data_IF_779718437884
#
_entry.id   IF_779718437884
#
_cell.length_a   1.000
_cell.length_b   1.000
_cell.length_c   1.000
_cell.angle_alpha   90.00
_cell.angle_beta   90.00
_cell.angle_gamma   90.00
#
_symmetry.space_group_name_H-M   'P 1'
#
loop_
_entity.id
_entity.type
_entity.pdbx_description
1 polymer ?
#
# COMPACT_ATOMS: atom_id res chain seq x y z
N UNK A 1 -11.55 -6.50 8.93
CA UNK A 1 -10.41 -5.86 8.87
C UNK A 1 -9.34 -7.11 9.09
N UNK A 2 -9.27 -7.83 10.62
CA UNK A 2 -8.27 -8.69 10.70
C UNK A 2 -8.55 -9.88 10.01
N UNK A 3 -9.32 -10.32 9.73
CA UNK A 3 -9.49 -11.72 8.41
C UNK A 3 -8.86 -11.73 7.65
N UNK A 4 -9.24 -10.64 7.00
CA UNK A 4 -8.98 -9.90 5.23
C UNK A 4 -6.97 -10.18 5.45
N UNK A 5 -6.57 -9.35 6.85
CA UNK A 5 -5.07 -9.29 6.94
C UNK A 5 -4.60 -10.46 7.37
N UNK A 6 -5.07 -11.66 7.26
CA UNK A 6 -4.67 -13.07 8.16
C UNK A 6 -4.85 -13.32 6.54
N UNK A 7 -5.82 -13.76 5.85
CA UNK A 7 -5.95 -14.12 4.82
C UNK A 7 -4.90 -13.57 3.86
N UNK A 8 -4.41 -12.47 3.44
CA UNK A 8 -3.56 -11.76 2.52
C UNK A 8 -1.96 -11.92 3.12
N UNK A 9 -1.81 -11.93 4.29
CA UNK A 9 -0.20 -11.63 5.10
C UNK A 9 -0.37 -12.35 6.21
N UNK A 10 -1.22 -14.02 6.38
CA UNK A 10 -0.84 -14.68 7.45
C UNK A 10 0.49 -15.52 7.10
N UNK A 11 0.97 -15.69 5.89
CA UNK A 11 1.92 -16.49 5.16
C UNK A 11 3.49 -15.50 5.47
N UNK A 12 3.24 -14.41 5.55
CA UNK A 12 4.43 -13.18 5.48
C UNK A 12 4.74 -13.00 6.85
N UNK A 13 3.10 -12.25 7.80
CA UNK A 13 3.64 -12.09 8.99
C UNK A 13 3.04 -12.72 10.25
N UNK A 14 3.46 -13.26 11.18
CA UNK A 14 2.83 -13.79 12.34
C UNK A 14 1.79 -13.27 13.20
N UNK A 15 1.12 -13.66 13.69
CA UNK A 15 -0.14 -13.75 14.09
C UNK A 15 -0.30 -12.21 15.45
N UNK A 16 0.64 -12.44 15.97
CA UNK A 16 0.57 -11.28 16.82
C UNK A 16 1.19 -9.84 16.26
N UNK A 17 1.85 -9.66 14.74
CA UNK A 17 2.07 -8.30 14.61
C UNK A 17 1.11 -8.25 13.07
N UNK A 18 0.40 -8.97 13.34
CA UNK A 18 -0.91 -8.99 12.20
C UNK A 18 -1.94 -7.89 13.52
N UNK A 19 -1.87 -8.49 14.53
CA UNK A 19 -3.05 -8.16 15.34
C UNK A 19 -2.26 -6.57 15.81
N UNK A 20 -1.05 -6.25 16.12
CA UNK A 20 -0.70 -5.17 16.14
C UNK A 20 -0.82 -3.95 14.85
N UNK A 21 -0.54 -4.60 14.06
CA UNK A 21 -1.34 -3.48 12.39
C UNK A 21 -2.58 -3.20 12.29
N UNK A 22 -3.75 -4.82 13.21
CA UNK A 22 -5.00 -4.03 12.85
C UNK A 22 -5.56 -3.08 13.74
N UNK A 23 -4.27 -3.03 14.88
CA UNK A 23 -4.78 -2.15 16.41
C UNK A 23 -4.70 -0.50 15.77
N UNK A 24 -3.12 -0.81 14.96
CA UNK A 24 -3.15 1.00 14.90
C UNK A 24 -2.86 1.45 13.45
N UNK A 25 -3.06 0.60 12.44
CA UNK A 25 -3.59 0.84 10.85
C UNK A 25 -4.73 1.35 11.02
N UNK A 26 -5.14 2.04 9.90
CA UNK A 26 -6.19 2.50 9.29
C UNK A 26 -7.15 1.90 7.99
N UNK A 27 -7.98 1.66 8.01
CA UNK A 27 -8.89 0.96 6.90
C UNK A 27 -8.95 2.60 5.80
N UNK A 28 -8.59 2.23 4.62
CA UNK A 28 -8.56 3.93 3.57
C UNK A 28 -9.07 3.04 2.53
N UNK A 29 -10.57 4.09 2.03
CA UNK A 29 -10.76 3.51 0.75
C UNK A 29 -10.28 4.75 -0.24
N UNK A 30 -9.61 4.80 -1.18
CA UNK A 30 -8.80 5.52 -2.44
C UNK A 30 -9.67 5.41 -3.31
N UNK A 31 -10.26 6.67 -3.87
CA UNK A 31 -10.45 6.72 -5.34
C UNK A 31 -10.06 6.59 -6.45
N UNK A 32 -10.39 6.06 -7.64
CA UNK A 32 -9.84 5.97 -8.66
C UNK A 32 -8.79 7.14 -9.04
N UNK A 33 -7.64 6.83 -10.04
CA UNK A 33 -6.51 8.30 -10.40
C UNK A 33 -6.51 9.36 -8.93
N UNK A 34 -6.89 8.29 -7.67
CA UNK A 34 -5.87 9.06 -6.32
C UNK A 34 -4.42 9.04 -6.27
N UNK A 35 -3.08 10.00 -6.64
CA UNK A 35 -2.25 9.89 -6.20
C UNK A 35 -2.34 9.78 -4.49
N UNK A 36 -1.98 8.48 -4.14
CA UNK A 36 -1.23 8.20 -3.07
C UNK A 36 -0.01 8.81 -2.41
N UNK A 37 0.94 8.36 -2.87
CA UNK A 37 2.85 9.00 -2.74
C UNK A 37 2.97 9.73 -3.99
N UNK A 38 3.66 10.46 -3.50
CA UNK A 38 4.63 11.60 -4.24
C UNK A 38 6.48 11.46 -4.02
N UNK A 39 6.79 11.66 -5.32
CA UNK A 39 8.41 11.90 -5.37
C UNK A 39 8.57 12.71 -4.13
N UNK A 40 9.66 12.61 -3.25
CA UNK A 40 10.06 13.32 -2.60
C UNK A 40 9.18 13.89 -1.46
N UNK A 41 7.99 13.07 -1.24
CA UNK A 41 6.73 13.60 0.08
C UNK A 41 7.51 12.30 1.04
N UNK A 42 7.05 12.89 2.48
CA UNK A 42 7.41 12.45 3.77
C UNK A 42 6.44 10.86 3.49
N UNK A 43 7.03 9.79 3.80
CA UNK A 43 6.45 8.46 4.27
C UNK A 43 6.39 8.33 5.42
N UNK A 44 4.77 8.25 5.78
CA UNK A 44 3.91 8.33 7.12
C UNK A 44 3.41 6.91 7.65
N UNK A 45 3.49 6.39 6.28
CA UNK A 45 3.62 4.34 6.57
C UNK A 45 3.57 3.84 5.53
N UNK A 46 3.46 2.72 5.70
CA UNK A 46 3.57 1.56 4.39
C UNK A 46 2.17 0.81 4.13
N UNK A 47 1.37 1.01 2.80
CA UNK A 47 0.05 1.09 2.83
C UNK A 47 -0.16 -0.67 2.39
N UNK A 48 -1.00 -1.88 2.84
CA UNK A 48 -1.29 -2.74 2.67
C UNK A 48 -2.03 -2.98 1.94
N UNK A 49 -1.70 -3.18 0.56
CA UNK A 49 -3.04 -3.49 -0.01
C UNK A 49 -4.48 -4.91 0.26
N UNK A 50 -5.40 -4.34 0.35
CA UNK A 50 -6.03 -5.52 1.01
C UNK A 50 -7.40 -5.78 -0.48
N UNK A 51 -7.51 -4.89 -1.30
CA UNK A 51 -8.55 -5.29 -2.97
C UNK A 51 -7.91 -3.84 -3.51
N UNK A 52 -8.43 -4.23 -5.06
CA UNK A 52 -7.83 -3.15 -6.23
C UNK A 52 -6.83 -3.50 -6.79
N UNK A 53 -5.83 -2.45 -7.61
CA UNK A 53 -4.93 -2.33 -8.29
C UNK A 53 -4.01 -0.89 -7.73
N UNK A 54 -2.71 -1.23 -8.04
CA UNK A 54 -1.93 0.03 -7.92
C UNK A 54 -1.40 0.23 -8.51
N UNK A 55 -0.93 1.21 -9.20
CA UNK A 55 0.09 1.37 -10.29
C UNK A 55 1.01 2.18 -9.55
N UNK A 56 2.55 1.92 -9.78
CA UNK A 56 3.89 2.07 -9.41
C UNK A 56 4.77 2.37 -10.04
N UNK A 57 4.79 3.54 -10.58
CA UNK A 57 5.48 4.46 -11.37
C UNK A 57 6.25 5.14 -11.03
N UNK A 58 7.60 5.58 -11.30
CA UNK A 58 8.76 6.81 -11.12
C UNK A 58 8.85 7.68 -12.80
N UNK A 59 9.12 9.10 -12.26
CA UNK A 59 9.72 10.06 -13.09
C UNK A 59 10.99 10.02 -13.55
N UNK A 60 11.19 9.84 -14.61
CA UNK A 60 12.31 9.75 -15.27
C UNK A 60 13.43 10.90 -15.34
N UNK A 61 14.27 11.51 -15.51
CA UNK A 61 15.26 12.77 -15.56
C UNK A 61 14.58 13.92 -16.72
N UNK A 62 13.79 13.58 -17.80
CA UNK A 62 13.22 14.07 -18.31
C UNK A 62 11.71 14.05 -18.80
N UNK A 63 10.80 14.44 -17.32
CA UNK A 63 10.02 14.54 -17.28
C UNK A 63 8.48 13.44 -17.63
N UNK A 64 9.47 12.24 -17.57
CA UNK A 64 8.30 11.08 -18.53
C UNK A 64 8.52 10.21 -17.49
N UNK A 65 7.08 9.15 -17.35
CA UNK A 65 6.63 8.34 -16.53
C UNK A 65 6.83 7.34 -16.82
N UNK A 66 7.49 6.48 -16.00
CA UNK A 66 7.96 5.18 -15.96
C UNK A 66 7.45 4.04 -14.99
N UNK A 67 6.18 3.21 -15.65
CA UNK A 67 5.75 2.30 -14.70
C UNK A 67 6.79 1.21 -14.44
N UNK A 68 6.59 1.02 -13.15
CA UNK A 68 7.78 0.25 -12.58
C UNK A 68 6.53 -1.78 -12.26
N UNK A 69 5.45 -1.30 -11.65
CA UNK A 69 4.81 -2.62 -11.43
C UNK A 69 3.25 -2.32 -11.04
N UNK A 70 2.50 -3.32 -11.44
CA UNK A 70 0.88 -3.29 -10.73
C UNK A 70 1.09 -4.08 -9.52
N UNK A 71 0.66 -3.94 -8.61
CA UNK A 71 0.29 -4.82 -7.19
C UNK A 71 -1.62 -5.15 -7.42
#
# INVERSE_FOLDING_TARGET
MILELKELFGNIFDKYFILEIAKVGALKKIAEDFMMMDIGAPVFGIPLMISGVINISRGNGNGEELLLYYL
#
